data_IF_656826950645
#
_entry.id   IF_656826950645
#
_cell.length_a   1.000
_cell.length_b   1.000
_cell.length_c   1.000
_cell.angle_alpha   90.00
_cell.angle_beta   90.00
_cell.angle_gamma   90.00
#
_symmetry.space_group_name_H-M   'P 1'
#
loop_
_entity.id
_entity.type
_entity.pdbx_description
1 polymer ?
#
# COMPACT_ATOMS: atom_id res chain seq x y z
N UNK A 1 -6.22 -13.01 39.95
CA UNK A 1 -4.41 -12.69 40.21
C UNK A 1 -3.39 -12.86 39.19
N UNK A 2 -3.26 -11.54 37.96
CA UNK A 2 -2.25 -11.72 37.23
C UNK A 2 -1.49 -10.41 37.55
N UNK A 3 -0.09 -10.76 37.89
CA UNK A 3 1.03 -10.03 37.69
C UNK A 3 1.91 -9.71 36.63
N UNK A 4 1.68 -7.84 36.45
CA UNK A 4 2.42 -7.25 35.94
C UNK A 4 3.44 -7.55 35.40
N UNK A 5 4.55 -8.17 34.53
CA UNK A 5 5.83 -8.02 34.50
C UNK A 5 6.35 -6.62 33.88
N UNK A 6 6.82 -5.47 33.95
CA UNK A 6 6.96 -4.21 34.11
C UNK A 6 9.07 -5.22 34.05
N UNK A 7 9.53 -4.89 32.94
CA UNK A 7 10.89 -5.08 32.56
C UNK A 7 11.61 -4.17 32.19
N UNK A 8 12.55 -4.03 32.55
CA UNK A 8 13.36 -2.91 32.44
C UNK A 8 13.77 -2.07 30.70
N UNK A 9 13.76 -0.71 29.87
CA UNK A 9 14.14 -0.21 29.26
C UNK A 9 15.48 -0.05 29.31
N UNK A 10 16.40 -0.76 29.02
CA UNK A 10 17.60 -0.73 28.64
C UNK A 10 18.04 0.14 27.84
N UNK A 11 18.67 0.91 28.02
CA UNK A 11 19.26 2.02 26.69
C UNK A 11 19.75 1.25 25.57
N UNK A 12 19.29 0.80 24.56
CA UNK A 12 19.47 0.79 23.43
C UNK A 12 19.94 1.82 22.32
N UNK A 13 21.26 1.42 22.38
CA UNK A 13 22.61 2.68 21.35
C UNK A 13 21.74 2.89 20.06
N UNK A 14 21.41 3.85 19.75
CA UNK A 14 20.63 4.29 18.27
C UNK A 14 22.43 3.45 17.25
N UNK A 15 22.06 2.53 16.65
CA UNK A 15 22.70 1.53 15.98
C UNK A 15 22.15 2.31 14.73
N UNK A 16 23.24 3.06 14.24
CA UNK A 16 22.69 3.19 13.00
C UNK A 16 22.31 2.33 11.66
N UNK A 17 20.77 2.55 11.24
CA UNK A 17 20.50 1.13 10.25
C UNK A 17 20.73 1.31 8.95
N UNK A 18 22.10 0.77 8.98
CA UNK A 18 22.23 0.26 7.63
C UNK A 18 21.10 -0.17 6.28
N UNK A 19 20.94 0.45 5.70
CA UNK A 19 19.66 0.16 4.85
C UNK A 19 20.02 -1.01 3.95
N UNK A 20 19.18 -1.83 4.25
CA UNK A 20 19.53 -2.95 3.34
C UNK A 20 19.54 -2.77 1.29
N UNK A 21 20.71 -3.75 1.12
CA UNK A 21 21.28 -3.74 -0.78
C UNK A 21 20.22 -4.45 -1.28
N UNK A 22 19.82 -2.88 -1.85
CA UNK A 22 18.99 -3.83 -3.13
C UNK A 22 20.22 -4.64 -4.37
N UNK A 23 19.56 -5.66 -5.20
CA UNK A 23 20.02 -6.45 -5.87
C UNK A 23 19.68 -6.01 -7.06
N UNK A 24 20.85 -6.31 -8.56
CA UNK A 24 20.21 -5.76 -9.23
C UNK A 24 19.67 -6.79 -10.43
N UNK A 25 18.11 -6.11 -10.97
CA UNK A 25 17.75 -8.01 -11.49
C UNK A 25 18.55 -8.45 -12.51
N UNK A 26 18.45 -9.94 -12.33
CA UNK A 26 19.07 -10.83 -13.25
C UNK A 26 18.64 -11.24 -14.16
N UNK A 27 19.75 -11.09 -15.42
CA UNK A 27 19.33 -10.65 -16.78
C UNK A 27 18.55 -12.44 -17.33
N UNK A 28 18.48 -13.52 -16.87
CA UNK A 28 17.66 -14.29 -17.03
C UNK A 28 17.81 -15.54 -15.97
N UNK A 29 16.97 -16.47 -16.25
CA UNK A 29 16.06 -17.86 -15.03
C UNK A 29 17.83 -17.97 -14.87
N UNK A 30 18.63 -18.93 -15.95
CA UNK A 30 19.48 -19.42 -14.83
C UNK A 30 20.43 -18.57 -14.14
N UNK A 31 20.92 -17.23 -14.42
CA UNK A 31 21.43 -16.06 -13.99
C UNK A 31 20.81 -15.90 -12.24
N UNK A 32 19.41 -16.08 -12.54
CA UNK A 32 18.33 -15.79 -11.42
C UNK A 32 18.90 -17.24 -10.03
N UNK A 33 18.45 -18.41 -11.00
CA UNK A 33 18.29 -19.67 -9.96
C UNK A 33 20.14 -19.72 -9.59
N UNK A 34 21.34 -19.43 -10.20
CA UNK A 34 22.14 -18.96 -9.82
C UNK A 34 22.81 -18.48 -8.67
N UNK A 35 21.98 -17.35 -8.52
CA UNK A 35 21.90 -16.22 -7.66
C UNK A 35 21.13 -16.40 -6.16
N UNK A 36 20.20 -17.33 -6.43
CA UNK A 36 19.11 -17.70 -5.39
C UNK A 36 20.38 -19.07 -4.97
N UNK A 37 20.63 -19.81 -5.50
CA UNK A 37 21.58 -21.11 -5.16
C UNK A 37 23.27 -20.39 -4.11
N UNK A 38 23.36 -19.58 -4.31
CA UNK A 38 24.64 -18.88 -4.01
C UNK A 38 23.85 -18.11 -2.38
N UNK A 39 22.76 -17.60 -2.17
CA UNK A 39 21.92 -17.24 -1.02
C UNK A 39 21.42 -18.48 -0.64
N UNK A 40 21.91 -19.59 -0.59
CA UNK A 40 21.20 -21.02 0.10
C UNK A 40 19.97 -21.13 -0.38
N UNK A 41 19.10 -20.88 -1.02
CA UNK A 41 17.62 -20.97 -1.47
C UNK A 41 17.65 -22.13 -3.07
N UNK A 42 16.98 -22.98 -2.33
CA UNK A 42 16.91 -24.52 -3.11
C UNK A 42 15.97 -24.06 -3.71
N UNK A 43 15.51 -23.70 -5.54
CA UNK A 43 14.59 -24.02 -5.67
C UNK A 43 14.17 -25.10 -6.45
N UNK A 44 14.77 -26.45 -6.24
CA UNK A 44 14.40 -27.62 -7.25
C UNK A 44 13.03 -27.89 -6.79
N UNK A 45 12.25 -27.48 -5.90
CA UNK A 45 10.71 -27.49 -5.50
C UNK A 45 9.63 -26.49 -6.34
N UNK A 46 10.13 -25.56 -7.16
CA UNK A 46 9.70 -24.07 -7.62
C UNK A 46 9.15 -24.74 -8.64
N UNK A 47 7.64 -24.40 -8.80
CA UNK A 47 6.74 -24.64 -10.18
C UNK A 47 5.70 -25.85 -9.70
N UNK A 48 5.94 -26.66 -8.25
CA UNK A 48 5.03 -27.40 -8.08
C UNK A 48 4.18 -27.02 -6.96
N UNK A 49 2.63 -27.40 -6.99
CA UNK A 49 1.92 -27.26 -5.85
C UNK A 49 1.68 -25.83 -5.89
N UNK A 50 1.84 -24.91 -4.39
CA UNK A 50 2.06 -23.77 -4.03
C UNK A 50 3.18 -22.59 -5.00
N UNK A 51 4.01 -23.19 -5.16
CA UNK A 51 5.61 -22.78 -5.52
C UNK A 51 5.23 -22.24 -6.79
N UNK A 52 6.11 -21.10 -6.80
CA UNK A 52 5.73 -20.51 -8.28
C UNK A 52 7.29 -20.90 -8.83
N UNK A 53 7.16 -20.95 -10.08
CA UNK A 53 8.43 -21.44 -10.85
C UNK A 53 9.47 -19.96 -11.03
N UNK A 54 11.07 -20.31 -10.39
CA UNK A 54 11.92 -18.93 -10.79
C UNK A 54 11.44 -18.00 -12.13
N UNK A 55 11.15 -18.68 -13.73
CA UNK A 55 10.55 -17.75 -14.24
C UNK A 55 9.42 -16.88 -13.97
N UNK A 56 8.53 -16.79 -13.15
CA UNK A 56 7.63 -15.73 -12.32
C UNK A 56 8.24 -14.99 -11.28
N UNK A 57 9.05 -15.41 -10.70
CA UNK A 57 9.98 -14.45 -9.93
C UNK A 57 11.13 -13.36 -10.55
N UNK A 58 11.45 -13.94 -12.03
CA UNK A 58 12.37 -12.87 -12.79
C UNK A 58 10.92 -12.09 -13.34
N UNK A 59 9.71 -12.69 -13.68
CA UNK A 59 9.23 -11.88 -14.39
C UNK A 59 8.79 -10.56 -13.45
N UNK A 60 8.30 -11.33 -12.37
CA UNK A 60 7.69 -10.32 -11.10
C UNK A 60 9.18 -8.87 -10.66
N UNK A 61 10.41 -9.39 -11.18
CA UNK A 61 11.52 -8.77 -10.84
C UNK A 61 11.86 -7.73 -12.18
N UNK A 62 11.83 -8.14 -13.24
CA UNK A 62 11.94 -7.44 -14.27
C UNK A 62 10.74 -6.18 -14.28
N UNK A 63 9.69 -6.33 -14.11
CA UNK A 63 8.35 -5.39 -13.93
C UNK A 63 8.44 -4.65 -13.06
N UNK A 64 9.68 -4.78 -12.35
CA UNK A 64 9.41 -4.18 -10.77
C UNK A 64 8.13 -4.13 -9.81
N UNK A 65 7.65 -5.12 -9.77
CA UNK A 65 6.55 -5.40 -8.50
C UNK A 65 6.60 -5.57 -7.19
N UNK A 66 8.19 -6.33 -7.36
CA UNK A 66 8.66 -6.82 -6.51
C UNK A 66 10.44 -6.15 -6.42
N UNK A 67 11.36 -6.33 -5.64
CA UNK A 67 13.09 -6.29 -5.66
C UNK A 67 13.54 -7.08 -4.55
N UNK A 68 14.91 -7.54 -4.87
CA UNK A 68 15.58 -8.30 -4.18
C UNK A 68 16.63 -7.87 -3.63
N UNK A 69 16.86 -7.67 -1.94
CA UNK A 69 17.45 -7.09 -1.01
C UNK A 69 18.24 -8.26 -0.09
N UNK A 70 19.04 -7.92 0.23
CA UNK A 70 20.17 -8.92 0.99
C UNK A 70 20.14 -7.85 2.33
N UNK A 71 19.71 -8.70 3.73
CA UNK A 71 19.52 -7.52 4.74
C UNK A 71 20.85 -7.70 4.93
N UNK A 72 21.03 -6.80 6.74
CA UNK A 72 22.20 -6.82 7.65
C UNK A 72 22.87 -8.58 7.96
N UNK A 73 22.19 -9.38 7.93
CA UNK A 73 22.05 -10.70 8.16
C UNK A 73 22.57 -11.30 6.95
N UNK A 74 22.78 -10.52 6.03
CA UNK A 74 23.20 -11.52 4.61
C UNK A 74 22.20 -12.24 4.01
N UNK A 75 20.97 -12.47 4.55
CA UNK A 75 19.73 -13.42 4.45
C UNK A 75 19.25 -12.44 2.54
N UNK A 76 18.61 -13.06 2.07
CA UNK A 76 17.85 -12.90 0.49
C UNK A 76 16.73 -12.71 0.96
N UNK A 77 16.25 -11.16 0.65
CA UNK A 77 14.72 -10.91 0.91
C UNK A 77 14.25 -10.82 -0.47
N UNK A 78 12.74 -10.90 -0.38
CA UNK A 78 11.58 -10.10 -1.46
C UNK A 78 11.10 -9.02 -0.72
N UNK A 79 11.57 -7.79 -1.33
CA UNK A 79 10.82 -7.12 -0.80
C UNK A 79 9.67 -6.39 -1.86
N UNK A 80 8.26 -6.39 -1.42
CA UNK A 80 7.17 -5.75 -2.16
C UNK A 80 6.33 -4.79 -1.52
N UNK A 81 5.97 -4.03 -2.06
CA UNK A 81 5.32 -2.64 -1.45
C UNK A 81 3.53 -2.67 -2.10
N UNK A 82 2.98 -3.54 -1.59
CA UNK A 82 1.33 -3.43 -1.85
C UNK A 82 0.91 -1.92 -1.30
N UNK A 83 -0.06 -1.31 -2.01
CA UNK A 83 -1.07 -0.30 -1.88
C UNK A 83 -2.50 -0.54 -2.08
N UNK A 84 -2.76 -0.33 -0.63
CA UNK A 84 -4.62 -0.46 -0.57
C UNK A 84 -5.41 0.36 -0.73
N UNK A 85 -6.35 0.76 -1.00
CA UNK A 85 -6.73 2.36 -1.88
C UNK A 85 -7.77 1.95 -1.67
N UNK A 86 -8.61 2.42 -0.47
CA UNK A 86 -10.02 3.24 0.30
C UNK A 86 -10.84 4.15 -0.72
N UNK A 87 -11.41 3.83 -2.01
CA UNK A 87 -11.98 5.21 -2.51
C UNK A 87 -13.19 5.67 -2.06
N UNK A 88 -13.50 6.68 -1.12
CA UNK A 88 -14.45 6.76 -0.50
C UNK A 88 -15.69 7.96 -1.22
N UNK A 89 -16.58 8.08 -1.10
CA UNK A 89 -18.06 8.84 -1.37
C UNK A 89 -19.16 9.15 -0.91
N UNK A 90 -19.51 9.97 -0.16
CA UNK A 90 -20.77 10.49 0.23
C UNK A 90 -21.15 9.39 1.71
N UNK A 91 -20.03 9.04 2.63
CA UNK A 91 -19.59 7.93 3.74
C UNK A 91 -19.72 6.47 3.29
N UNK A 92 -19.46 5.81 2.05
CA UNK A 92 -19.16 4.67 1.38
C UNK A 92 -17.81 4.43 1.04
N UNK A 93 -17.36 3.21 0.76
CA UNK A 93 -16.14 2.74 0.59
C UNK A 93 -16.53 2.01 -0.90
N UNK A 94 -15.84 1.93 -1.75
CA UNK A 94 -16.10 0.74 -3.18
C UNK A 94 -14.78 -0.56 -2.25
N UNK A 95 -15.58 -1.66 -2.46
CA UNK A 95 -15.33 -2.83 -1.91
C UNK A 95 -15.25 -4.04 -3.09
N UNK A 96 -14.18 -4.49 -3.70
CA UNK A 96 -13.95 -5.79 -4.39
C UNK A 96 -15.56 -6.85 -3.37
N UNK A 97 -16.37 -7.59 -4.24
CA UNK A 97 -17.42 -8.33 -3.19
C UNK A 97 -17.07 -9.50 -3.45
N UNK A 98 -16.59 -10.13 -4.80
CA UNK A 98 -16.38 -11.13 -5.46
C UNK A 98 -15.94 -11.26 -6.37
N UNK A 99 -14.99 -12.40 -7.06
CA UNK A 99 -14.44 -12.88 -8.32
C UNK A 99 -15.41 -13.37 -8.88
N UNK A 100 -15.78 -13.64 -10.44
CA UNK A 100 -15.93 -15.30 -10.76
C UNK A 100 -14.68 -15.05 -11.63
N UNK A 101 -14.56 -16.73 -11.70
CA UNK A 101 -13.57 -16.71 -12.79
C UNK A 101 -13.89 -17.40 -13.98
N UNK A 102 -12.88 -17.49 -15.19
CA UNK A 102 -13.33 -18.37 -15.93
C UNK A 102 -14.22 -19.57 -16.05
N UNK A 103 -14.14 -20.72 -15.30
CA UNK A 103 -14.77 -21.99 -15.14
C UNK A 103 -16.21 -21.28 -14.40
N UNK A 104 -16.63 -20.30 -14.30
CA UNK A 104 -17.94 -19.86 -13.60
C UNK A 104 -17.97 -19.90 -12.24
N UNK A 105 -16.57 -20.37 -11.42
CA UNK A 105 -16.29 -20.26 -10.19
C UNK A 105 -16.34 -19.13 -9.32
N UNK A 106 -17.36 -18.97 -8.76
CA UNK A 106 -16.99 -17.75 -7.40
C UNK A 106 -16.37 -17.80 -6.04
N UNK A 107 -15.48 -17.00 -5.73
CA UNK A 107 -15.01 -16.93 -4.04
C UNK A 107 -15.47 -15.09 -3.98
N UNK A 108 -15.89 -15.36 -2.47
CA UNK A 108 -16.15 -13.98 -1.83
C UNK A 108 -14.75 -13.91 -1.44
N UNK A 109 -14.30 -12.18 -2.09
CA UNK A 109 -13.48 -11.57 -1.77
C UNK A 109 -13.70 -10.22 -1.37
N UNK A 110 -13.74 -9.90 -0.06
CA UNK A 110 -14.06 -8.57 0.44
C UNK A 110 -12.53 -7.99 1.18
N UNK A 111 -12.26 -6.69 -0.02
CA UNK A 111 -11.29 -6.61 0.02
C UNK A 111 -11.49 -4.95 -0.72
N UNK A 112 -10.66 -4.05 -0.48
CA UNK A 112 -10.61 -2.33 -1.08
C UNK A 112 -9.53 -2.81 -2.40
N UNK A 113 -9.75 -1.81 -3.46
CA UNK A 113 -8.65 -1.92 -4.14
C UNK A 113 -7.14 -2.08 -3.62
N UNK A 114 -6.31 -3.12 -4.62
CA UNK A 114 -5.40 -3.66 -3.92
C UNK A 114 -4.08 -3.49 -5.05
N UNK A 115 -3.41 -2.63 -5.12
CA UNK A 115 -2.18 -2.13 -6.39
C UNK A 115 -0.90 -2.68 -5.99
N UNK A 116 -0.41 -3.36 -6.78
CA UNK A 116 1.44 -3.08 -6.40
C UNK A 116 2.13 -1.74 -6.68
N UNK A 117 3.51 -1.24 -5.88
CA UNK A 117 3.55 -0.18 -6.71
C UNK A 117 5.14 -1.38 -7.77
N UNK A 118 5.08 -0.55 -8.68
CA UNK A 118 6.15 -0.95 -9.70
C UNK A 118 7.24 0.15 -9.51
N UNK A 119 8.12 -0.45 -10.05
CA UNK A 119 9.62 0.32 -10.33
C UNK A 119 9.09 1.64 -10.80
N UNK A 120 8.18 1.94 -12.22
CA UNK A 120 8.36 3.27 -12.97
C UNK A 120 7.03 3.80 -11.93
N UNK A 121 6.61 3.37 -11.01
CA UNK A 121 5.73 4.36 -10.38
C UNK A 121 6.70 5.43 -9.21
N UNK A 122 6.78 6.57 -9.89
CA UNK A 122 7.53 7.76 -8.78
C UNK A 122 6.71 7.77 -7.46
N UNK A 123 5.75 7.57 -7.12
CA UNK A 123 5.23 7.43 -5.89
C UNK A 123 3.77 6.13 -5.60
N UNK A 124 3.88 6.14 -4.57
CA UNK A 124 2.55 5.64 -3.78
C UNK A 124 1.36 5.38 -4.75
N UNK A 125 1.10 7.05 -4.78
CA UNK A 125 -0.21 7.74 -5.49
C UNK A 125 0.20 7.46 -6.54
N UNK A 126 0.73 7.09 -7.50
CA UNK A 126 1.12 7.14 -8.84
C UNK A 126 0.42 5.66 -9.01
N UNK A 127 0.93 4.55 -8.28
CA UNK A 127 0.89 2.83 -8.22
C UNK A 127 -0.90 2.85 -7.72
N UNK A 128 -1.76 3.80 -7.01
CA UNK A 128 -2.78 3.86 -6.76
C UNK A 128 -3.87 4.61 -7.73
N UNK A 129 -3.53 5.62 -8.76
CA UNK A 129 -3.99 5.70 -9.29
C UNK A 129 -3.93 4.98 -10.97
N UNK A 130 -3.26 4.48 -11.09
CA UNK A 130 -2.98 3.50 -12.37
C UNK A 130 -3.68 1.88 -12.01
N UNK A 131 -3.80 1.98 -10.62
CA UNK A 131 -4.42 0.36 -10.27
C UNK A 131 -5.96 1.46 -10.32
N UNK A 132 -6.09 2.15 -9.97
CA UNK A 132 -7.77 2.58 -10.25
C UNK A 132 -7.99 2.43 -11.71
N UNK A 133 -7.12 3.39 -12.63
CA UNK A 133 -7.34 3.11 -13.82
C UNK A 133 -7.77 1.78 -14.67
N UNK A 134 -6.41 0.78 -14.23
CA UNK A 134 -6.60 -0.35 -14.87
C UNK A 134 -7.64 -1.11 -14.45
N UNK A 135 -8.05 -1.49 -13.33
CA UNK A 135 -9.01 -2.65 -12.65
C UNK A 135 -10.68 -1.36 -12.91
N UNK A 136 -10.36 -0.31 -12.57
CA UNK A 136 -11.96 0.16 -12.54
C UNK A 136 -12.29 0.77 -13.46
N UNK A 137 -11.29 1.30 -14.98
CA UNK A 137 -11.51 1.28 -16.42
C UNK A 137 -11.96 2.80 -16.19
N UNK A 138 -11.60 3.69 -14.80
CA UNK A 138 -11.39 4.97 -15.25
C UNK A 138 -10.73 6.16 -15.73
N UNK A 139 -10.65 7.03 -16.26
CA UNK A 139 -9.66 8.10 -17.24
C UNK A 139 -10.03 9.17 -16.00
N UNK A 140 -8.44 8.65 -15.02
CA UNK A 140 -8.15 9.60 -14.00
C UNK A 140 -6.80 9.95 -13.68
N UNK A 141 -6.57 11.23 -12.89
CA UNK A 141 -4.26 11.64 -12.56
C UNK A 141 -4.46 12.46 -11.40
N UNK A 142 -3.94 12.23 -10.48
CA UNK A 142 -3.24 12.92 -9.38
C UNK A 142 -4.16 14.42 -9.49
N UNK A 143 -4.46 15.00 -10.58
CA UNK A 143 -4.95 16.43 -10.26
C UNK A 143 -6.18 16.48 -10.64
N UNK A 144 -7.14 15.16 -11.17
CA UNK A 144 -8.64 15.52 -11.50
C UNK A 144 -9.20 15.55 -10.35
N UNK A 145 -9.80 16.83 -10.97
CA UNK A 145 -10.92 17.88 -9.97
C UNK A 145 -11.91 17.30 -8.87
N UNK A 146 -11.80 16.94 -7.75
CA UNK A 146 -12.42 16.31 -6.87
C UNK A 146 -12.41 14.84 -6.11
N UNK A 147 -10.69 14.39 -7.17
CA UNK A 147 -10.47 13.59 -6.51
C UNK A 147 -9.16 13.72 -5.16
N UNK A 148 -9.25 13.97 -4.37
CA UNK A 148 -8.93 14.20 -2.81
C UNK A 148 -8.15 12.81 -2.47
N UNK A 149 -6.73 13.20 -2.52
CA UNK A 149 -5.65 12.15 -1.71
C UNK A 149 -5.76 12.50 -0.32
N UNK A 150 -6.02 11.90 0.87
CA UNK A 150 -5.78 13.04 2.29
C UNK A 150 -4.52 12.00 2.85
N UNK A 151 -3.13 12.57 2.32
CA UNK A 151 -2.06 12.16 2.80
C UNK A 151 -1.80 11.69 4.26
N UNK A 152 -2.29 12.75 5.18
CA UNK A 152 -2.35 12.47 6.81
C UNK A 152 -2.98 10.95 7.18
N UNK A 153 -3.78 10.85 6.50
CA UNK A 153 -4.34 9.43 7.14
C UNK A 153 -4.05 7.97 6.20
N UNK A 154 -2.73 7.96 5.70
CA UNK A 154 -1.81 7.17 5.15
C UNK A 154 -0.96 6.62 6.58
N UNK A 155 -1.33 5.40 5.99
CA UNK A 155 -0.69 4.33 7.01
C UNK A 155 0.53 3.67 6.43
N UNK A 156 1.46 3.02 6.87
CA UNK A 156 2.49 2.51 6.16
C UNK A 156 3.44 1.42 7.71
N UNK A 157 2.76 -0.04 7.14
CA UNK A 157 3.81 -0.87 8.09
C UNK A 157 4.59 -1.69 7.15
N UNK A 158 5.68 -2.57 7.76
CA UNK A 158 6.33 -3.25 7.15
C UNK A 158 6.27 -4.81 8.37
N UNK A 159 6.15 -5.85 7.50
CA UNK A 159 5.84 -6.99 7.56
C UNK A 159 6.94 -8.00 7.18
N UNK A 160 7.66 -9.23 7.53
CA UNK A 160 8.13 -10.45 7.36
C UNK A 160 7.34 -11.42 7.24
N UNK A 161 7.40 -12.28 6.58
CA UNK A 161 6.80 -13.52 6.44
C UNK A 161 7.04 -14.68 5.02
N UNK A 162 7.19 -15.92 5.74
CA UNK A 162 7.74 -16.49 4.42
C UNK A 162 6.57 -16.96 3.80
N UNK A 163 7.61 -16.66 2.38
CA UNK A 163 6.93 -16.51 0.84
C UNK A 163 6.32 -17.94 0.47
N UNK A 164 5.26 -18.56 0.64
CA UNK A 164 4.66 -19.73 0.21
C UNK A 164 4.78 -19.87 -1.53
N UNK A 165 4.80 -18.63 -2.19
CA UNK A 165 4.98 -18.66 -3.35
C UNK A 165 6.33 -19.27 -3.95
N UNK A 166 7.35 -18.90 -3.02
CA UNK A 166 9.04 -19.12 -3.02
C UNK A 166 9.42 -19.05 -1.82
N UNK A 167 9.44 -20.81 -1.51
CA UNK A 167 10.39 -21.05 -0.34
C UNK A 167 11.24 -20.61 -0.23
N UNK A 168 12.22 -20.51 0.78
CA UNK A 168 13.22 -20.38 1.28
C UNK A 168 13.94 -18.69 0.93
N UNK A 169 12.76 -18.31 0.74
CA UNK A 169 12.84 -16.63 0.39
C UNK A 169 11.87 -15.77 1.25
N UNK A 170 12.29 -15.11 2.38
CA UNK A 170 11.73 -14.18 2.99
C UNK A 170 10.59 -13.38 2.45
N UNK A 171 9.61 -13.19 2.84
CA UNK A 171 9.06 -12.02 1.89
C UNK A 171 8.93 -10.86 2.48
N UNK A 172 9.68 -9.52 2.62
CA UNK A 172 8.67 -8.25 2.76
C UNK A 172 7.84 -7.33 2.48
N UNK A 173 6.74 -7.37 2.77
CA UNK A 173 5.71 -6.49 2.92
C UNK A 173 6.05 -4.81 3.15
N UNK A 174 5.91 -4.11 2.59
CA UNK A 174 5.56 -2.65 2.64
C UNK A 174 4.62 -1.90 2.39
N UNK A 175 3.46 -2.62 3.03
CA UNK A 175 2.46 -1.59 3.30
C UNK A 175 2.08 -0.50 3.09
N UNK A 176 1.23 0.29 2.53
CA UNK A 176 0.87 1.14 2.24
C UNK A 176 -0.81 1.13 1.82
N UNK A 177 -1.55 1.99 2.91
CA UNK A 177 -2.78 2.32 2.98
C UNK A 177 -3.17 3.64 2.57
N UNK A 178 -3.83 3.90 1.90
CA UNK A 178 -3.89 5.16 1.52
C UNK A 178 -6.16 5.60 1.06
N UNK A 179 -6.20 6.36 1.42
CA UNK A 179 -8.06 7.19 1.48
C UNK A 179 -7.90 8.51 0.11
N UNK A 180 -9.08 7.98 -1.01
CA UNK A 180 -9.32 8.92 -2.00
C UNK A 180 -10.65 9.30 -1.76
N UNK A 181 -10.70 10.52 -1.43
CA UNK A 181 -12.10 10.73 -1.21
C UNK A 181 -12.94 11.57 -2.46
N UNK A 182 -14.26 10.85 -3.28
CA UNK A 182 -15.00 11.70 -4.37
C UNK A 182 -15.94 12.59 -4.15
N UNK A 183 -15.29 13.97 -3.86
CA UNK A 183 -16.69 14.93 -4.11
C UNK A 183 -17.52 14.68 -5.01
N UNK A 184 -18.59 15.18 -4.37
CA UNK A 184 -20.01 14.96 -5.23
C UNK A 184 -19.91 16.30 -6.63
N UNK A 185 -20.62 16.35 -7.38
CA UNK A 185 -20.40 17.45 -8.36
C UNK A 185 -19.21 17.35 -9.29
N UNK A 186 -17.74 16.65 -8.69
CA UNK A 186 -17.08 16.97 -9.24
C UNK A 186 -16.69 16.20 -10.75
N UNK A 187 -15.62 16.34 -11.30
CA UNK A 187 -15.33 15.56 -12.22
C UNK A 187 -14.68 14.41 -12.00
N UNK A 188 -14.52 13.85 -10.68
CA UNK A 188 -13.76 12.52 -10.23
C UNK A 188 -15.38 12.14 -10.28
N UNK A 189 -16.49 12.36 -9.91
CA UNK A 189 -17.71 12.02 -9.72
C UNK A 189 -18.29 11.63 -10.99
N UNK A 190 -18.11 12.12 -12.43
CA UNK A 190 -18.58 11.74 -13.38
C UNK A 190 -17.51 10.78 -13.80
N UNK A 191 -15.97 11.09 -13.58
CA UNK A 191 -15.48 9.62 -14.37
C UNK A 191 -15.84 8.26 -14.09
N UNK A 192 -16.35 8.25 -12.41
CA UNK A 192 -16.68 7.25 -11.90
C UNK A 192 -17.77 6.76 -11.83
N UNK A 193 -18.80 7.16 -13.11
CA UNK A 193 -20.27 6.83 -13.05
C UNK A 193 -20.21 5.52 -13.67
N UNK A 194 -19.31 4.85 -14.41
CA UNK A 194 -19.58 4.17 -14.66
C UNK A 194 -19.30 2.72 -13.52
N UNK A 195 -18.47 3.20 -12.30
CA UNK A 195 -19.03 2.57 -11.50
C UNK A 195 -19.58 2.86 -10.33
N UNK A 196 -20.79 2.85 -10.87
CA UNK A 196 -22.14 3.47 -10.30
C UNK A 196 -22.66 4.76 -9.16
N UNK A 197 -21.33 5.18 -9.33
CA UNK A 197 -21.84 7.07 -9.07
C UNK A 197 -22.77 7.27 -9.87
N UNK A 198 -23.69 8.77 -9.15
CA UNK A 198 -23.69 8.71 -8.03
C UNK A 198 -24.26 8.28 -7.09
N UNK A 199 -25.44 7.16 -7.36
CA UNK A 199 -26.03 6.47 -7.06
C UNK A 199 -25.59 5.16 -5.55
N UNK A 200 -24.41 4.99 -5.90
CA UNK A 200 -23.38 3.59 -5.39
C UNK A 200 -24.05 2.38 -5.66
N UNK A 201 -24.40 2.43 -6.81
CA UNK A 201 -24.67 0.97 -7.69
C UNK A 201 -23.23 0.21 -7.20
N UNK A 202 -23.90 -1.41 -7.37
CA UNK A 202 -23.08 -2.22 -7.60
C UNK A 202 -22.61 -2.24 -9.06
N UNK A 203 -21.59 -2.76 -9.34
CA UNK A 203 -21.29 -2.75 -10.89
C UNK A 203 -19.58 -3.93 -10.96
N UNK A 204 -19.85 -4.32 -12.06
CA UNK A 204 -18.66 -5.40 -12.42
C UNK A 204 -17.39 -4.48 -13.67
N UNK A 205 -16.22 -5.35 -13.42
CA UNK A 205 -15.04 -5.03 -14.14
C UNK A 205 -14.45 -6.25 -14.50
N UNK A 206 -13.88 -6.38 -15.71
CA UNK A 206 -13.27 -7.47 -16.31
C UNK A 206 -11.80 -7.23 -16.46
N UNK A 207 -11.26 -8.22 -16.39
CA UNK A 207 -9.87 -8.69 -16.39
C UNK A 207 -9.63 -9.89 -17.64
N UNK A 208 -8.79 -9.78 -18.15
CA UNK A 208 -8.59 -10.60 -18.83
C UNK A 208 -7.05 -11.20 -18.45
N UNK A 209 -7.53 -12.37 -18.27
CA UNK A 209 -6.22 -13.81 -18.20
C UNK A 209 -6.42 -14.67 -19.00
N UNK A 210 -4.63 -15.25 -18.96
CA UNK A 210 -4.04 -15.99 -20.31
C UNK A 210 -5.97 -17.32 -20.17
N UNK A 211 -5.94 -17.56 -18.90
CA UNK A 211 -7.35 -18.70 -19.04
C UNK A 211 -8.72 -18.02 -19.19
N UNK A 212 -9.17 -16.89 -19.63
CA UNK A 212 -9.98 -16.04 -20.13
C UNK A 212 -10.68 -15.07 -18.82
N UNK A 213 -11.54 -14.67 -19.36
CA UNK A 213 -12.28 -13.66 -18.36
C UNK A 213 -12.30 -13.70 -16.66
N UNK A 214 -11.48 -12.64 -16.05
CA UNK A 214 -12.18 -12.31 -14.43
C UNK A 214 -12.56 -11.76 -14.40
N UNK A 215 -14.15 -11.46 -14.07
CA UNK A 215 -15.23 -10.87 -13.37
C UNK A 215 -15.22 -10.33 -12.04
N UNK A 216 -14.86 -9.05 -11.91
CA UNK A 216 -14.27 -8.49 -10.48
C UNK A 216 -16.08 -7.72 -10.27
N UNK A 217 -16.37 -8.07 -9.30
CA UNK A 217 -17.73 -7.51 -9.04
C UNK A 217 -17.71 -6.67 -7.64
N UNK A 218 -18.24 -5.55 -7.74
CA UNK A 218 -18.05 -3.89 -7.07
C UNK A 218 -18.93 -3.69 -5.92
N UNK A 219 -18.88 -3.24 -5.06
CA UNK A 219 -20.25 -2.81 -4.03
C UNK A 219 -19.49 -1.83 -3.57
N UNK A 220 -20.37 -0.64 -3.11
CA UNK A 220 -20.19 0.98 -2.37
C UNK A 220 -21.12 0.32 -0.68
N UNK A 221 -20.04 0.02 -0.17
CA UNK A 221 -20.61 -0.27 1.44
C UNK A 221 -20.65 0.87 2.09
N UNK A 222 -21.44 1.42 3.32
CA UNK A 222 -21.14 1.93 4.48
C UNK A 222 -20.30 1.46 4.72
N UNK A 223 -19.07 2.80 5.28
CA UNK A 223 -17.47 2.72 5.87
C UNK A 223 -17.50 1.97 6.83
N UNK A 224 -18.35 2.02 8.07
CA UNK A 224 -18.81 1.42 9.33
C UNK A 224 -18.71 0.20 8.98
N UNK A 225 -19.85 -0.31 8.09
CA UNK A 225 -20.31 -1.59 7.50
C UNK A 225 -19.16 -2.55 7.27
N UNK A 226 -18.10 -1.54 6.22
CA UNK A 226 -16.72 -2.55 5.68
C UNK A 226 -16.00 -2.33 6.88
N UNK A 227 -15.57 -1.69 7.57
CA UNK A 227 -15.08 -2.06 8.80
C UNK A 227 -15.43 -3.56 9.87
N UNK A 228 -16.63 -3.11 10.25
CA UNK A 228 -17.45 -4.33 10.82
C UNK A 228 -17.25 -5.81 10.00
N UNK A 229 -17.50 -5.55 8.81
CA UNK A 229 -17.86 -7.09 8.37
C UNK A 229 -16.09 -7.37 7.98
N UNK A 230 -14.60 -7.09 8.39
CA UNK A 230 -13.67 -6.86 8.27
C UNK A 230 -12.78 -7.02 6.74
N UNK A 231 -13.50 -6.42 6.45
CA UNK A 231 -12.89 -5.96 4.73
C UNK A 231 -11.17 -6.00 4.57
N UNK A 232 -10.68 -6.29 3.78
CA UNK A 232 -8.89 -6.33 3.95
C UNK A 232 -9.23 -4.81 3.35
N UNK A 233 -7.79 -4.34 4.14
CA UNK A 233 -7.50 -3.21 3.02
C UNK A 233 -7.96 -2.00 4.48
N UNK A 234 -9.37 -2.36 4.87
CA UNK A 234 -9.68 -0.66 5.35
C UNK A 234 -9.17 -0.31 6.82
N UNK A 235 -9.10 0.83 7.22
CA UNK A 235 -8.30 1.37 8.06
C UNK A 235 -9.03 2.69 8.50
N UNK A 236 -9.61 2.66 9.57
CA UNK A 236 -10.38 4.02 10.32
C UNK A 236 -9.57 5.07 10.39
N UNK A 237 -10.17 6.09 10.20
CA UNK A 237 -9.78 7.31 10.43
C UNK A 237 -9.03 7.84 11.44
N UNK A 238 -7.96 8.46 11.46
CA UNK A 238 -7.43 8.72 12.65
C UNK A 238 -8.19 9.77 14.02
N UNK A 239 -9.04 10.16 13.90
CA UNK A 239 -10.09 10.88 14.45
C UNK A 239 -11.01 10.40 14.78
N UNK A 240 -11.34 8.98 14.75
CA UNK A 240 -12.73 8.27 15.04
C UNK A 240 -11.62 7.17 16.09
N UNK A 241 -12.06 7.35 17.24
CA UNK A 241 -11.69 7.02 18.66
C UNK A 241 -13.00 5.61 18.46
N UNK A 242 -12.33 4.11 18.30
CA UNK A 242 -12.89 3.03 18.49
C UNK A 242 -12.93 2.95 20.38
N UNK A 243 -14.83 3.13 20.40
CA UNK A 243 -15.25 2.69 21.66
C UNK A 243 -14.76 1.41 22.11
N UNK A 244 -13.96 0.79 23.47
CA UNK A 244 -13.73 -0.54 23.71
C UNK A 244 -14.95 -1.56 23.68
N UNK A 245 -16.27 -1.14 23.47
CA UNK A 245 -17.17 -2.00 22.88
C UNK A 245 -17.16 -2.68 21.54
N UNK A 246 -15.86 -2.32 20.84
CA UNK A 246 -15.60 -2.58 19.47
C UNK A 246 -16.79 -2.35 18.02
N UNK A 247 -17.97 -1.70 18.57
CA UNK A 247 -18.95 -1.98 17.94
C UNK A 247 -19.51 -0.60 17.29
N UNK A 248 -19.20 0.78 18.27
CA UNK A 248 -19.90 1.80 18.04
C UNK A 248 -18.30 2.80 17.91
N UNK A 249 -18.31 3.45 16.23
CA UNK A 249 -17.91 4.43 15.99
C UNK A 249 -18.71 5.69 16.85
N UNK A 250 -17.72 6.79 17.07
CA UNK A 250 -18.47 7.81 17.71
C UNK A 250 -17.48 8.78 16.25
N UNK A 251 -18.45 9.58 15.65
CA UNK A 251 -17.85 10.60 14.53
C UNK A 251 -17.74 12.14 15.83
N UNK A 252 -16.44 12.58 15.42
CA UNK A 252 -15.36 13.37 16.17
C UNK A 252 -16.26 14.66 16.08
N UNK A 253 -17.11 15.06 15.21
CA UNK A 253 -17.91 16.08 14.42
C UNK A 253 -19.12 16.08 15.44
N UNK A 254 -20.01 14.98 16.17
CA UNK A 254 -20.61 14.87 16.94
C UNK A 254 -20.65 15.41 18.57
N UNK A 255 -19.24 15.79 18.91
CA UNK A 255 -18.89 16.34 19.94
C UNK A 255 -18.85 18.14 19.79
N UNK A 256 -18.67 18.29 18.62
CA UNK A 256 -18.39 19.68 17.98
C UNK A 256 -20.02 20.52 17.85
N UNK A 257 -20.99 19.96 17.75
CA UNK A 257 -22.08 20.35 18.22
C UNK A 257 -22.94 20.07 19.45
N UNK A 258 -22.28 19.44 20.59
CA UNK A 258 -22.70 19.14 22.22
C UNK A 258 -21.54 20.74 22.72
N UNK A 259 -21.21 20.87 22.32
CA UNK A 259 -20.70 22.41 23.62
C UNK A 259 -19.43 21.89 24.28
N UNK A 260 -18.88 20.21 24.20
CA UNK A 260 -17.79 19.79 25.17
C UNK A 260 -16.48 20.27 25.00
N UNK A 261 -16.36 21.97 25.19
CA UNK A 261 -14.66 22.31 24.73
C UNK A 261 -13.57 22.41 26.02
N UNK A 262 -14.43 22.00 27.04
CA UNK A 262 -13.34 21.91 28.51
C UNK A 262 -12.70 21.32 28.73
N UNK A 263 -12.94 19.65 28.70
CA UNK A 263 -11.87 18.32 28.61
C UNK A 263 -10.46 18.26 28.20
N UNK A 264 -10.57 19.11 27.01
CA UNK A 264 -8.95 19.23 26.03
C UNK A 264 -7.97 20.14 26.41
N UNK A 265 -8.31 20.78 27.05
CA UNK A 265 -7.18 21.68 27.95
C UNK A 265 -6.25 21.09 29.09
N UNK A 266 -6.32 20.39 29.66
CA UNK A 266 -5.67 19.35 30.83
C UNK A 266 -4.51 18.50 29.65
N UNK A 267 -5.40 17.96 28.47
CA UNK A 267 -3.74 16.80 28.06
C UNK A 267 -3.09 18.05 27.16
N UNK A 268 -2.38 19.19 27.14
CA UNK A 268 -1.92 20.03 26.10
C UNK A 268 -0.72 20.61 27.11
N UNK A 269 -0.64 20.30 28.28
CA UNK A 269 0.42 21.11 29.41
C UNK A 269 2.13 19.80 29.64
N UNK A 270 1.40 18.34 28.93
CA UNK A 270 2.46 17.10 29.47
C UNK A 270 3.51 17.15 28.18
N UNK A 271 3.45 18.36 26.96
CA UNK A 271 3.88 18.15 25.87
C UNK A 271 4.82 18.74 25.49
N UNK A 272 6.06 19.27 26.09
CA UNK A 272 6.90 20.52 25.08
C UNK A 272 8.22 20.10 26.22
N UNK A 273 9.83 19.23 24.75
CA UNK A 273 10.61 19.84 24.84
C UNK A 273 10.98 18.51 24.26
N UNK A 274 11.30 18.67 22.74
CA UNK A 274 12.84 18.09 22.10
C UNK A 274 12.35 19.23 20.81
N UNK A 275 13.11 20.54 21.31
CA UNK A 275 13.64 21.60 20.07
C UNK A 275 14.80 20.81 18.88
N UNK A 276 14.53 20.57 17.94
CA UNK A 276 15.49 20.21 16.93
C UNK A 276 15.91 21.60 16.43
N UNK A 277 16.96 21.81 16.89
CA UNK A 277 17.98 23.35 16.24
C UNK A 277 18.41 22.23 15.00
N UNK A 278 17.28 23.25 13.87
CA UNK A 278 18.34 23.21 12.59
C UNK A 278 18.56 24.80 12.35
N UNK A 279 19.78 24.40 11.91
CA UNK A 279 20.54 25.97 11.59
C UNK A 279 20.49 25.83 10.21
N UNK A 280 20.44 27.16 9.78
CA UNK A 280 20.17 27.65 8.19
C UNK A 280 21.52 27.06 7.55
N UNK A 281 21.12 25.81 6.87
CA UNK A 281 22.49 25.19 5.56
C UNK A 281 21.91 26.02 4.61
N UNK A 282 23.68 26.94 4.66
CA UNK A 282 23.86 27.78 3.21
C UNK A 282 23.81 26.87 1.91
N UNK A 283 22.94 27.20 1.12
CA UNK A 283 22.90 26.52 0.03
C UNK A 283 23.85 27.20 -1.03
N UNK A 284 24.83 26.03 -1.29
CA UNK A 284 25.78 26.78 -2.28
C UNK A 284 25.24 26.56 -3.64
N UNK A 285 25.74 27.97 -4.88
CA UNK A 285 25.08 28.14 -5.76
C UNK A 285 26.05 26.77 -7.01
N UNK A 286 25.11 25.96 -7.82
CA UNK A 286 25.43 25.72 -8.75
C UNK A 286 26.45 25.08 -9.65
N UNK A 287 27.23 24.33 -9.89
CA UNK A 287 28.86 24.74 -10.85
C UNK A 287 28.30 25.16 -12.28
N UNK A 288 28.91 26.04 -12.99
CA UNK A 288 29.02 26.15 -14.31
C UNK A 288 28.95 25.11 -15.40
N UNK A 289 28.05 25.45 -16.62
CA UNK A 289 28.15 24.33 -17.06
C UNK A 289 29.07 24.02 -17.94
N UNK A 290 29.85 22.59 -18.08
CA UNK A 290 31.06 22.13 -18.89
C UNK A 290 30.62 22.20 -20.41
N UNK A 291 31.22 23.31 -21.18
CA UNK A 291 31.44 23.30 -22.81
C UNK A 291 32.06 22.33 -23.16
N UNK A 292 31.63 21.21 -23.83
CA UNK A 292 32.04 20.21 -25.17
C UNK A 292 32.73 21.24 -25.82
N UNK A 293 34.06 21.26 -25.70
CA UNK A 293 34.87 21.40 -27.02
C UNK A 293 34.91 20.05 -27.71
N UNK A 294 34.51 20.30 -28.86
CA UNK A 294 34.20 19.29 -30.18
C UNK A 294 36.02 19.83 -30.65
N UNK A 295 36.40 18.83 -30.88
CA UNK A 295 38.10 19.43 -31.72
C UNK A 295 37.89 17.66 -32.87
N UNK A 296 37.46 18.39 -33.88
CA UNK A 296 37.66 18.06 -35.60
C UNK A 296 38.87 17.50 -35.74
N UNK A 297 38.52 16.33 -36.58
CA UNK A 297 39.32 15.40 -36.82
C UNK A 297 38.67 14.27 -37.91
#
# INVERSE_FOLDING_TARGET
MAKACLSLFGLFGLQSSKKPQVVRCPPNEQALADFLEQHEVDTSSWGDGKAKPVASLLRELNEGSCSLRIDQAKKLQRWVEPVFVQITYNGKVLVERMKVFPNGSQRVHATVLAEKKWRDDATTVDAAIRGMREELRVEISKETEGLVHAPLENICFVESMDSASYPGVAAIYDTTFMRFNIQPGSMAERAFSACGLPACKPFETVEQKVEGPLHLCWEWLEFHEALRSGVRGMVPPRDVELKADGKHYLDRSSYESAGLRDCLSKAREDSHQVQLNVGPERLQPPPPPVTKTTDSL
#
